data_IF_080824823363
#
_entry.id   IF_080824823363
#
_cell.length_a   1.000
_cell.length_b   1.000
_cell.length_c   1.000
_cell.angle_alpha   90.00
_cell.angle_beta   90.00
_cell.angle_gamma   90.00
#
_symmetry.space_group_name_H-M   'P 1'
#
loop_
_entity.id
_entity.type
_entity.pdbx_description
1 polymer ?
#
# COMPACT_ATOMS: atom_id res chain seq x y z
N UNK A 1 -41.34 -15.22 38.64
CA UNK A 1 -40.18 -13.92 38.62
C UNK A 1 -40.55 -12.39 38.62
N UNK A 2 -40.51 -11.30 39.83
CA UNK A 2 -41.36 -10.37 39.33
C UNK A 2 -40.40 -9.20 38.74
N UNK A 3 -40.53 -8.81 37.78
CA UNK A 3 -39.40 -7.91 37.23
C UNK A 3 -40.22 -6.54 36.92
N UNK A 4 -40.24 -5.50 37.33
CA UNK A 4 -41.06 -4.11 37.32
C UNK A 4 -42.15 -4.15 37.54
N UNK A 5 -42.77 -4.97 38.72
CA UNK A 5 -44.08 -5.28 39.10
C UNK A 5 -44.68 -6.15 38.52
N UNK A 6 -44.49 -6.59 37.20
CA UNK A 6 -45.05 -7.75 36.59
C UNK A 6 -44.65 -9.02 37.08
N UNK A 7 -45.41 -9.89 37.26
CA UNK A 7 -45.15 -11.35 36.84
C UNK A 7 -44.92 -12.22 35.73
N UNK A 8 -43.83 -12.73 35.59
CA UNK A 8 -43.34 -13.41 34.25
C UNK A 8 -43.40 -14.89 34.74
N UNK A 9 -43.87 -15.95 33.88
CA UNK A 9 -43.53 -17.18 34.49
C UNK A 9 -42.37 -17.32 33.59
N UNK A 10 -41.45 -18.90 34.03
CA UNK A 10 -39.80 -19.07 33.87
C UNK A 10 -39.88 -19.02 32.14
N UNK A 11 -41.53 -19.79 31.68
CA UNK A 11 -41.35 -19.81 29.96
C UNK A 11 -41.95 -19.14 29.04
N UNK A 12 -42.52 -17.52 29.62
CA UNK A 12 -42.82 -16.35 29.28
C UNK A 12 -41.12 -15.64 29.06
N UNK A 13 -40.72 -15.33 30.22
CA UNK A 13 -39.49 -15.23 30.60
C UNK A 13 -38.03 -15.30 29.45
N UNK A 14 -37.94 -16.65 28.94
CA UNK A 14 -37.41 -17.36 28.07
C UNK A 14 -37.98 -16.94 26.34
N UNK A 15 -39.21 -16.86 26.38
CA UNK A 15 -39.64 -16.38 25.04
C UNK A 15 -39.40 -15.10 24.50
N UNK A 16 -39.58 -14.12 25.55
CA UNK A 16 -39.26 -12.61 25.71
C UNK A 16 -38.05 -12.70 25.23
N UNK A 17 -36.46 -13.44 25.93
CA UNK A 17 -35.42 -13.09 25.75
C UNK A 17 -35.03 -13.79 24.23
N UNK A 18 -35.70 -15.06 24.33
CA UNK A 18 -35.60 -15.25 22.42
C UNK A 18 -36.18 -14.06 21.49
N UNK A 19 -36.98 -13.48 21.78
CA UNK A 19 -37.26 -12.63 20.49
C UNK A 19 -36.24 -11.65 20.90
N UNK A 20 -35.60 -10.79 21.77
CA UNK A 20 -35.12 -9.62 22.30
C UNK A 20 -33.97 -10.25 21.73
N UNK A 21 -33.08 -11.65 21.22
CA UNK A 21 -32.33 -11.87 20.56
C UNK A 21 -32.19 -12.07 19.31
N UNK A 22 -33.38 -12.41 18.83
CA UNK A 22 -33.83 -12.92 16.99
C UNK A 22 -34.21 -11.32 16.82
N UNK A 23 -34.84 -10.70 17.02
CA UNK A 23 -34.63 -8.88 17.19
C UNK A 23 -33.25 -8.44 16.94
N UNK A 24 -32.20 -8.78 17.77
CA UNK A 24 -31.37 -8.01 17.80
C UNK A 24 -30.21 -8.72 16.56
N UNK A 25 -30.40 -9.75 16.77
CA UNK A 25 -29.85 -10.68 15.12
C UNK A 25 -30.25 -10.09 13.79
N UNK A 26 -31.32 -9.55 13.90
CA UNK A 26 -32.04 -9.15 12.60
C UNK A 26 -31.77 -7.87 11.96
N UNK A 27 -31.66 -6.86 13.23
CA UNK A 27 -30.97 -5.23 13.24
C UNK A 27 -29.43 -5.68 12.68
N UNK A 28 -28.96 -6.21 13.58
CA UNK A 28 -27.48 -6.84 13.28
C UNK A 28 -27.47 -7.33 11.75
N UNK A 29 -27.67 -8.12 10.78
CA UNK A 29 -28.02 -8.45 9.70
C UNK A 29 -28.54 -7.45 8.77
N UNK A 30 -29.27 -6.19 9.19
CA UNK A 30 -29.78 -5.21 8.55
C UNK A 30 -29.04 -4.70 8.44
N UNK A 31 -27.94 -3.87 9.25
CA UNK A 31 -26.43 -3.08 9.22
C UNK A 31 -25.49 -3.66 8.88
N UNK A 32 -25.14 -5.03 8.77
CA UNK A 32 -24.32 -5.60 8.19
C UNK A 32 -24.91 -5.64 6.23
N UNK A 33 -26.06 -5.85 6.09
CA UNK A 33 -26.65 -5.38 4.66
C UNK A 33 -26.56 -4.01 4.22
N UNK A 34 -27.05 -3.23 4.84
CA UNK A 34 -26.23 -1.58 4.49
C UNK A 34 -24.50 -1.46 3.77
N UNK A 35 -23.74 -2.04 5.14
CA UNK A 35 -22.54 -2.52 4.38
C UNK A 35 -22.25 -3.04 3.52
N UNK A 36 -22.68 -4.21 3.51
CA UNK A 36 -22.54 -5.21 2.18
C UNK A 36 -22.85 -4.78 0.69
N UNK A 37 -23.77 -4.14 0.60
CA UNK A 37 -24.01 -3.14 -0.69
C UNK A 37 -22.85 -2.58 -1.03
N UNK A 38 -22.00 -2.41 -1.71
CA UNK A 38 -21.19 -2.14 -2.25
C UNK A 38 -21.80 -2.77 -3.79
N UNK A 39 -22.02 -2.47 -4.62
CA UNK A 39 -22.12 -3.13 -6.07
C UNK A 39 -20.91 -2.39 -6.91
N UNK A 40 -20.10 -3.68 -7.05
CA UNK A 40 -19.09 -2.86 -8.18
C UNK A 40 -19.35 -2.18 -9.06
N UNK A 41 -20.02 -0.90 -9.39
CA UNK A 41 -20.29 -0.04 -10.40
C UNK A 41 -18.68 -0.29 -11.68
N UNK A 42 -19.25 -0.15 -12.69
CA UNK A 42 -18.53 -0.69 -13.89
C UNK A 42 -17.04 0.40 -13.48
N UNK A 43 -15.82 -0.22 -14.27
CA UNK A 43 -14.80 0.83 -13.88
C UNK A 43 -14.89 1.75 -15.90
N UNK A 44 -15.48 3.08 -15.17
CA UNK A 44 -15.19 4.02 -16.44
C UNK A 44 -13.68 4.64 -15.81
N UNK A 45 -13.34 5.36 -16.51
CA UNK A 45 -11.78 5.64 -17.17
C UNK A 45 -12.33 7.33 -15.79
N UNK A 46 -11.53 6.85 -14.39
CA UNK A 46 -11.40 7.96 -13.23
C UNK A 46 -10.75 8.78 -13.69
N UNK A 47 -10.42 9.05 -14.89
CA UNK A 47 -9.24 10.45 -15.14
C UNK A 47 -9.65 11.66 -14.77
N UNK A 48 -9.52 12.33 -14.10
CA UNK A 48 -10.57 13.66 -13.70
C UNK A 48 -10.19 14.14 -14.60
N UNK A 49 -11.29 14.66 -15.54
CA UNK A 49 -11.05 15.00 -16.92
C UNK A 49 -11.29 16.71 -17.11
N UNK A 50 -11.34 17.21 -15.37
CA UNK A 50 -11.49 18.54 -15.15
C UNK A 50 -10.03 19.09 -14.98
N UNK A 51 -9.61 20.79 -15.58
CA UNK A 51 -8.40 21.28 -14.62
C UNK A 51 -8.59 21.06 -13.32
N UNK A 52 -7.27 21.35 -12.43
CA UNK A 52 -7.27 21.32 -11.18
C UNK A 52 -8.01 22.86 -10.34
N UNK A 53 -8.91 22.50 -9.56
CA UNK A 53 -9.27 23.20 -8.81
C UNK A 53 -8.51 24.42 -7.88
N UNK A 54 -8.84 25.34 -7.41
CA UNK A 54 -7.89 26.35 -6.73
C UNK A 54 -7.46 25.75 -6.10
N UNK A 55 -8.68 24.72 -5.12
CA UNK A 55 -7.53 23.73 -3.50
C UNK A 55 -6.96 23.17 -3.85
N UNK A 56 -6.64 22.54 -5.29
CA UNK A 56 -5.74 21.51 -5.75
C UNK A 56 -4.13 21.92 -5.90
N UNK A 57 -4.58 23.75 -6.78
CA UNK A 57 -3.31 24.79 -6.94
C UNK A 57 -2.66 24.71 -5.95
N UNK A 58 -3.67 25.14 -4.82
CA UNK A 58 -2.85 25.30 -3.38
C UNK A 58 -2.13 24.66 -2.62
N UNK A 59 -2.77 23.44 -2.51
CA UNK A 59 -2.31 22.44 -2.28
C UNK A 59 -0.78 21.49 -2.90
N UNK A 60 -0.97 21.79 -3.91
CA UNK A 60 0.42 20.91 -4.75
C UNK A 60 1.03 22.19 -5.24
N UNK A 61 1.13 23.50 -4.52
CA UNK A 61 2.10 24.91 -4.92
C UNK A 61 3.36 24.15 -4.92
N UNK A 62 4.15 23.97 -3.91
CA UNK A 62 5.11 23.54 -3.86
C UNK A 62 5.60 22.51 -4.66
N UNK A 63 4.78 21.69 -5.06
CA UNK A 63 5.25 21.18 -6.00
C UNK A 63 5.12 21.60 -7.64
N UNK A 64 4.38 21.99 -7.75
CA UNK A 64 4.18 23.20 -9.18
C UNK A 64 5.55 24.22 -9.33
N UNK A 65 5.99 24.81 -8.43
CA UNK A 65 6.81 25.65 -8.47
C UNK A 65 8.05 25.01 -8.96
N UNK A 66 8.18 23.39 -8.81
CA UNK A 66 9.56 22.64 -8.93
C UNK A 66 9.78 22.93 -10.41
N UNK A 67 10.71 23.32 -10.93
CA UNK A 67 11.07 22.85 -12.67
C UNK A 67 10.63 21.35 -12.84
N UNK A 68 11.56 20.81 -12.43
CA UNK A 68 11.49 19.25 -12.92
C UNK A 68 9.98 18.68 -12.84
N UNK A 69 9.11 18.96 -11.96
CA UNK A 69 7.45 18.65 -11.89
C UNK A 69 6.51 19.72 -13.06
N UNK A 70 6.72 20.76 -12.29
CA UNK A 70 5.68 21.79 -13.00
C UNK A 70 3.97 21.41 -12.18
N UNK A 71 3.68 22.38 -13.53
CA UNK A 71 2.01 21.69 -13.54
C UNK A 71 1.80 20.99 -14.21
N UNK A 72 2.38 20.03 -15.26
CA UNK A 72 2.45 19.23 -16.03
C UNK A 72 2.66 18.03 -15.57
N UNK A 73 3.86 17.56 -14.58
CA UNK A 73 4.35 16.56 -13.85
C UNK A 73 3.23 16.84 -12.87
N UNK A 74 2.36 17.72 -12.49
CA UNK A 74 1.08 17.65 -11.01
C UNK A 74 0.64 16.80 -12.04
N UNK A 75 -0.04 17.35 -13.03
CA UNK A 75 -1.31 16.73 -14.42
C UNK A 75 -1.01 15.35 -14.16
N UNK A 76 0.56 15.16 -14.37
CA UNK A 76 0.89 13.41 -14.56
C UNK A 76 0.79 12.55 -13.05
N UNK A 77 1.02 12.98 -12.17
CA UNK A 77 0.55 12.82 -10.96
C UNK A 77 -0.80 12.47 -10.59
N UNK A 78 -1.44 13.64 -10.69
CA UNK A 78 -2.85 13.32 -10.59
C UNK A 78 -3.76 12.49 -11.88
N UNK A 79 -3.01 12.15 -12.79
CA UNK A 79 -3.40 11.24 -13.88
C UNK A 79 -3.05 9.07 -13.24
N UNK A 80 -2.08 9.67 -12.36
CA UNK A 80 -1.76 8.05 -12.73
C UNK A 80 -1.87 7.21 -11.47
N UNK A 81 -2.05 5.94 -11.71
CA UNK A 81 -2.85 5.06 -11.05
C UNK A 81 -1.36 4.13 -10.24
N UNK A 82 -2.09 4.00 -8.89
CA UNK A 82 -0.23 3.40 -8.50
C UNK A 82 -1.18 2.24 -7.56
N UNK A 83 -0.73 0.91 -7.90
CA UNK A 83 -0.53 0.05 -6.48
C UNK A 83 0.51 0.05 -5.48
N UNK A 84 -0.09 -0.33 -4.47
CA UNK A 84 0.97 -0.65 -3.23
C UNK A 84 0.94 -1.79 -2.52
N UNK A 85 1.30 -2.87 -2.51
CA UNK A 85 1.22 -4.01 -2.09
C UNK A 85 2.27 -4.38 -0.91
N UNK A 86 1.16 -4.49 0.04
CA UNK A 86 1.92 -4.48 1.71
C UNK A 86 1.24 -2.97 1.94
N UNK A 87 0.67 -3.00 3.33
CA UNK A 87 0.49 -1.96 4.20
C UNK A 87 1.04 -1.51 5.00
N UNK A 88 2.34 -1.78 5.41
CA UNK A 88 2.71 -2.89 6.90
C UNK A 88 3.76 -1.17 6.75
N UNK A 89 4.95 -1.40 7.18
CA UNK A 89 6.00 -0.35 7.40
C UNK A 89 6.76 0.47 6.55
N UNK A 90 6.82 -0.47 5.20
CA UNK A 90 7.09 0.61 3.91
C UNK A 90 5.90 1.31 3.39
N UNK A 91 4.70 0.15 3.51
CA UNK A 91 3.83 0.78 2.29
C UNK A 91 3.14 2.36 3.42
N UNK A 92 3.35 2.18 4.64
CA UNK A 92 2.36 2.87 5.48
C UNK A 92 3.21 4.79 4.77
N UNK A 93 4.35 4.54 5.08
CA UNK A 93 4.96 5.83 4.62
C UNK A 93 4.80 6.07 3.17
N UNK A 94 4.96 5.34 2.06
CA UNK A 94 4.89 5.43 0.96
C UNK A 94 3.59 6.17 0.36
N UNK A 95 2.19 5.57 1.23
CA UNK A 95 1.13 5.91 1.05
C UNK A 95 0.68 7.42 1.39
N UNK A 96 1.39 7.53 2.48
CA UNK A 96 1.03 8.63 3.14
C UNK A 96 1.91 9.99 1.56
N UNK A 97 3.34 9.74 1.31
CA UNK A 97 4.15 10.20 0.39
C UNK A 97 3.07 10.86 -0.80
N UNK A 98 2.85 9.58 -1.39
CA UNK A 98 1.97 9.72 -2.73
C UNK A 98 0.64 10.34 -2.59
N UNK A 99 -0.07 9.97 -1.42
CA UNK A 99 -1.74 10.59 -1.04
C UNK A 99 -1.37 11.93 -1.66
N UNK A 100 -0.16 12.64 -0.23
CA UNK A 100 -0.09 13.99 -0.08
C UNK A 100 0.41 14.66 -1.65
N UNK A 101 1.06 14.34 -2.23
CA UNK A 101 1.74 14.23 -3.55
C UNK A 101 0.54 14.39 -4.57
N UNK A 102 -0.50 13.79 -4.43
CA UNK A 102 -1.88 13.94 -5.61
C UNK A 102 -1.81 12.70 -6.42
N UNK A 103 -1.02 11.46 -6.36
CA UNK A 103 -1.35 10.46 -7.00
C UNK A 103 -3.04 10.25 -7.31
N UNK A 104 -3.40 10.16 -8.47
CA UNK A 104 -4.52 10.94 -8.72
C UNK A 104 -5.72 9.16 -8.21
N UNK A 105 -4.98 8.29 -8.35
CA UNK A 105 -5.73 6.74 -7.95
C UNK A 105 -4.43 5.98 -6.97
N UNK A 106 -4.72 5.52 -5.81
CA UNK A 106 -3.91 4.62 -4.80
C UNK A 106 -4.53 3.56 -4.61
N UNK A 107 -4.52 2.49 -5.28
CA UNK A 107 -5.06 0.62 -4.80
C UNK A 107 -3.87 0.16 -3.68
N UNK A 108 -4.26 -0.10 -2.92
CA UNK A 108 -3.56 -0.77 -1.80
C UNK A 108 -4.20 -2.56 -1.32
N UNK A 109 -3.37 -2.74 -1.53
CA UNK A 109 -3.63 -4.30 -0.79
C UNK A 109 -2.57 -5.01 -0.10
N UNK A 110 -3.27 -5.24 1.23
CA UNK A 110 -3.14 -5.97 2.08
C UNK A 110 -3.77 -7.61 3.31
N UNK A 111 -3.68 -8.04 3.29
CA UNK A 111 -4.82 -8.64 4.03
C UNK A 111 -4.88 -9.22 5.77
N UNK A 112 -3.57 -8.68 6.30
CA UNK A 112 -3.16 -8.03 7.85
C UNK A 112 -4.47 -7.02 7.94
N UNK A 113 -4.34 -7.35 10.10
CA UNK A 113 -5.16 -6.11 10.48
C UNK A 113 -3.59 -5.63 11.39
N UNK A 114 -4.48 -4.23 11.76
CA UNK A 114 -3.65 -3.64 12.52
C UNK A 114 -3.24 -3.83 14.10
N UNK A 115 -2.37 -4.85 14.00
CA UNK A 115 -1.80 -5.06 15.65
C UNK A 115 -0.87 -3.80 16.31
N UNK A 116 -0.89 -4.14 18.20
CA UNK A 116 0.00 -2.86 18.96
C UNK A 116 1.21 -2.97 18.48
N UNK A 117 2.07 -4.57 18.57
CA UNK A 117 3.61 -4.27 17.94
C UNK A 117 3.36 -3.67 16.74
N UNK A 118 2.87 -3.59 15.50
CA UNK A 118 3.51 -2.45 14.40
C UNK A 118 2.96 -1.40 14.74
N UNK A 119 2.57 -0.58 15.74
CA UNK A 119 2.55 1.27 16.06
C UNK A 119 4.02 1.60 15.86
N UNK A 120 4.83 0.74 16.06
CA UNK A 120 6.18 1.17 16.76
C UNK A 120 7.03 1.70 15.18
N UNK A 121 6.57 1.09 14.32
CA UNK A 121 7.19 1.54 12.57
C UNK A 121 5.99 2.22 12.01
N UNK A 122 4.77 1.29 11.84
CA UNK A 122 3.76 1.79 11.15
C UNK A 122 2.50 2.99 11.16
N UNK A 123 3.34 4.34 11.26
CA UNK A 123 2.99 5.53 11.26
C UNK A 123 1.64 6.09 10.79
N UNK A 124 1.31 5.50 9.79
CA UNK A 124 -0.80 5.71 9.20
C UNK A 124 -1.27 5.39 10.15
N UNK A 125 -1.39 4.12 11.35
CA UNK A 125 -2.10 3.93 11.86
C UNK A 125 -1.73 4.64 13.73
N UNK A 126 -2.60 4.41 14.21
CA UNK A 126 -2.63 4.95 15.86
C UNK A 126 -3.53 3.94 16.64
N UNK A 127 -3.21 3.88 17.96
CA UNK A 127 -4.50 2.80 18.97
C UNK A 127 -5.85 2.82 18.63
N UNK A 128 -6.89 3.93 17.98
CA UNK A 128 -7.86 3.50 17.73
C UNK A 128 -7.94 2.64 16.45
N UNK A 129 -7.18 1.93 15.53
CA UNK A 129 -7.06 1.34 14.53
C UNK A 129 -7.17 0.34 14.87
N UNK A 130 -6.65 -0.46 16.40
CA UNK A 130 -6.42 -1.44 16.62
C UNK A 130 -7.47 -2.95 16.21
N UNK A 131 -6.81 -4.04 15.68
CA UNK A 131 -7.70 -4.80 15.46
C UNK A 131 -8.81 -4.63 13.60
N UNK A 132 -8.36 -3.24 13.31
CA UNK A 132 -9.27 -2.81 11.91
C UNK A 132 -8.43 -3.48 10.82
N UNK A 133 -8.72 -4.00 9.66
CA UNK A 133 -8.23 -4.64 8.31
C UNK A 133 -7.24 -2.92 8.02
N UNK A 134 -5.77 -3.42 7.67
CA UNK A 134 -5.01 -2.38 7.55
C UNK A 134 -5.46 -1.35 6.40
N UNK A 135 -6.04 -2.21 5.21
CA UNK A 135 -6.47 -1.43 3.91
C UNK A 135 -7.86 -0.25 4.26
N UNK A 136 -8.90 -1.03 5.46
CA UNK A 136 -9.81 0.40 5.74
C UNK A 136 -9.20 0.95 6.62
N UNK A 137 -7.98 0.80 7.38
CA UNK A 137 -7.47 1.67 8.63
C UNK A 137 -6.83 3.54 7.85
N UNK A 138 -6.13 2.36 6.71
CA UNK A 138 -5.14 3.62 5.75
C UNK A 138 -6.22 4.24 4.86
N UNK A 139 -6.89 3.42 4.53
CA UNK A 139 -7.99 4.34 3.29
C UNK A 139 -8.49 6.01 4.37
N UNK A 140 -9.19 4.89 5.47
CA UNK A 140 -9.64 6.46 6.30
C UNK A 140 -8.62 7.56 6.70
N UNK A 141 -7.37 7.19 6.97
CA UNK A 141 -6.14 8.51 6.89
C UNK A 141 -5.84 8.56 5.58
N UNK A 142 -5.68 8.29 4.55
CA UNK A 142 -5.53 9.08 3.28
C UNK A 142 -6.49 9.82 3.06
N UNK A 143 -7.74 9.47 3.22
CA UNK A 143 -8.93 10.25 2.63
C UNK A 143 -8.82 11.63 3.47
N UNK A 144 -8.61 11.45 4.64
CA UNK A 144 -8.72 12.47 5.42
C UNK A 144 -7.17 13.80 4.94
N UNK A 145 -6.07 12.70 4.70
CA UNK A 145 -5.12 13.36 3.99
C UNK A 145 -5.26 14.51 2.96
N UNK A 146 -5.80 14.00 2.36
CA UNK A 146 -6.07 14.55 0.91
C UNK A 146 -7.44 13.81 -0.03
N UNK A 147 -8.62 14.80 0.16
CA UNK A 147 -10.04 13.94 -0.49
C UNK A 147 -10.16 14.00 -1.70
N UNK A 148 -8.74 14.57 -3.03
CA UNK A 148 -9.06 14.68 -3.76
C UNK A 148 -8.69 13.41 -4.40
N UNK A 149 -7.88 12.68 -4.19
CA UNK A 149 -7.93 11.06 -4.84
C UNK A 149 -8.53 10.12 -4.46
N UNK A 150 -8.26 9.29 -5.75
CA UNK A 150 -9.17 8.11 -5.71
C UNK A 150 -8.45 6.65 -4.97
N UNK A 151 -8.93 6.17 -3.62
CA UNK A 151 -8.77 4.99 -2.61
C UNK A 151 -9.22 3.88 -3.22
N UNK A 152 -8.31 3.15 -3.46
CA UNK A 152 -9.00 1.45 -3.46
C UNK A 152 -8.36 0.82 -2.96
N UNK A 153 -8.96 0.18 -2.07
CA UNK A 153 -8.61 -0.94 -1.08
C UNK A 153 -8.62 -2.17 -0.92
N UNK A 154 -7.64 -2.47 -1.00
CA UNK A 154 -8.11 -4.36 -1.52
C UNK A 154 -7.51 -5.42 -0.32
N UNK A 155 -9.03 -5.44 0.83
CA UNK A 155 -8.33 -6.69 1.32
C UNK A 155 -8.41 -8.06 1.62
N UNK A 156 -7.20 -8.72 0.84
CA UNK A 156 -6.75 -10.03 0.48
C UNK A 156 -5.61 -10.09 -0.13
N UNK A 157 -4.93 -10.96 -0.12
CA UNK A 157 -3.94 -11.73 -0.50
C UNK A 157 -3.77 -10.60 -2.12
N UNK A 158 -2.75 -10.58 -2.28
CA UNK A 158 -2.14 -9.97 -3.90
C UNK A 158 -2.38 -10.97 -4.81
N UNK A 159 -2.89 -10.46 -5.79
CA UNK A 159 -3.02 -11.36 -7.66
C UNK A 159 -2.79 -10.56 -8.54
N UNK A 160 -2.20 -11.12 -9.42
CA UNK A 160 -2.11 -10.62 -9.97
C UNK A 160 -3.10 -9.79 -11.58
N UNK A 161 -4.03 -10.40 -11.40
CA UNK A 161 -5.61 -9.60 -11.65
C UNK A 161 -5.79 -8.36 -11.40
N UNK A 162 -4.85 -7.26 -10.30
CA UNK A 162 -5.20 -5.86 -9.99
C UNK A 162 -4.57 -5.34 -10.99
N UNK A 163 -2.83 -5.54 -11.12
CA UNK A 163 -2.07 -5.22 -12.22
C UNK A 163 -2.57 -4.45 -13.57
N UNK A 164 -3.34 -4.91 -14.09
CA UNK A 164 -4.20 -3.95 -15.05
C UNK A 164 -4.65 -2.35 -14.95
N UNK A 165 -5.07 -2.13 -13.65
CA UNK A 165 -5.59 -0.99 -13.33
C UNK A 165 -4.59 -0.16 -13.66
N UNK A 166 -3.44 -0.42 -13.72
CA UNK A 166 -1.84 0.62 -12.25
C UNK A 166 -1.10 0.67 -13.58
N UNK A 167 -0.39 1.84 -13.50
CA UNK A 167 0.53 2.48 -14.39
C UNK A 167 1.78 2.13 -13.82
N UNK A 168 1.79 1.57 -12.33
CA UNK A 168 3.20 1.61 -11.47
C UNK A 168 2.87 0.82 -10.15
N UNK A 169 3.86 -0.02 -10.08
CA UNK A 169 3.30 -0.83 -8.44
C UNK A 169 4.43 -0.34 -7.66
N UNK A 170 4.56 -0.59 -6.36
CA UNK A 170 4.88 -0.34 -5.12
C UNK A 170 5.05 -1.66 -4.28
N UNK A 171 6.12 -2.28 -4.10
CA UNK A 171 6.30 -3.41 -3.18
C UNK A 171 6.51 -3.14 -1.90
N UNK A 172 6.38 -3.42 -0.98
CA UNK A 172 6.16 -2.95 0.49
C UNK A 172 6.65 -4.08 1.60
N UNK A 173 6.20 -5.47 0.90
CA UNK A 173 6.11 -6.47 1.67
C UNK A 173 7.11 -7.60 2.25
N UNK A 174 7.37 -8.36 3.08
CA UNK A 174 8.35 -8.21 4.08
C UNK A 174 8.79 -10.37 3.52
N UNK A 175 7.87 -10.69 2.37
CA UNK A 175 8.57 -12.42 2.24
C UNK A 175 8.71 -12.43 1.04
N UNK A 176 9.78 -13.38 0.50
CA UNK A 176 10.12 -13.59 -0.56
C UNK A 176 9.43 -14.24 -1.64
N UNK A 177 8.23 -14.80 -1.44
CA UNK A 177 7.59 -15.08 -2.26
C UNK A 177 6.43 -14.28 -2.61
N UNK A 178 5.99 -13.38 -2.22
CA UNK A 178 5.13 -12.24 -2.77
C UNK A 178 6.01 -11.37 -3.62
N UNK A 179 7.07 -10.77 -2.76
CA UNK A 179 7.88 -10.38 -3.97
C UNK A 179 8.62 -10.71 -5.61
N UNK A 180 8.24 -12.02 -5.12
CA UNK A 180 8.67 -12.58 -6.87
C UNK A 180 7.73 -13.01 -7.62
N UNK A 181 6.35 -13.39 -6.88
CA UNK A 181 4.92 -13.12 -7.49
C UNK A 181 4.34 -12.09 -8.38
N UNK A 182 4.62 -10.69 -7.56
CA UNK A 182 4.85 -9.50 -7.93
C UNK A 182 5.78 -9.15 -8.94
N UNK A 183 6.81 -9.09 -8.87
CA UNK A 183 7.98 -9.31 -10.01
C UNK A 183 7.44 -9.73 -11.07
N UNK A 184 6.87 -11.29 -10.98
CA UNK A 184 6.71 -11.84 -12.39
C UNK A 184 5.00 -11.49 -12.75
N UNK A 185 4.16 -11.16 -12.40
CA UNK A 185 3.06 -10.06 -12.34
C UNK A 185 3.44 -8.59 -13.09
N UNK A 186 4.31 -7.93 -13.25
CA UNK A 186 5.13 -6.74 -12.83
C UNK A 186 5.55 -6.71 -14.28
N UNK A 187 6.63 -7.78 -14.79
CA UNK A 187 7.18 -8.52 -16.03
C UNK A 187 6.69 -8.60 -17.02
N UNK A 188 5.30 -9.60 -16.34
CA UNK A 188 4.29 -10.14 -17.70
C UNK A 188 3.52 -9.43 -17.88
N UNK A 189 3.43 -8.17 -17.14
CA UNK A 189 2.23 -6.56 -17.42
C UNK A 189 2.80 -6.17 -18.12
N UNK A 190 4.17 -5.74 -18.29
CA UNK A 190 4.88 -4.91 -18.32
C UNK A 190 4.99 -3.05 -17.57
N UNK A 191 4.15 -3.42 -16.56
CA UNK A 191 4.13 -2.65 -15.19
C UNK A 191 5.39 -2.37 -14.42
N UNK A 192 5.86 -1.13 -14.59
CA UNK A 192 7.05 -0.94 -13.74
C UNK A 192 7.28 -1.32 -12.33
N UNK A 193 8.04 -1.93 -11.79
CA UNK A 193 8.06 -2.04 -10.18
C UNK A 193 9.23 -1.24 -9.01
N UNK A 194 8.76 -0.72 -8.55
CA UNK A 194 10.22 -0.29 -6.95
C UNK A 194 9.44 -1.15 -6.00
N UNK A 195 10.71 -1.98 -5.44
CA UNK A 195 10.75 -2.52 -4.59
C UNK A 195 11.18 -2.17 -3.19
N UNK A 196 10.59 -2.40 -1.82
CA UNK A 196 11.28 -2.12 -1.11
C UNK A 196 11.79 -2.94 0.02
N UNK A 197 12.87 -3.12 1.09
CA UNK A 197 13.57 -4.36 1.43
C UNK A 197 13.88 -3.49 3.23
N UNK A 198 13.71 -4.33 4.33
CA UNK A 198 14.20 -3.51 5.34
C UNK A 198 14.77 -5.10 6.19
N UNK A 199 16.01 -4.83 6.91
CA UNK A 199 16.01 -5.89 7.90
C UNK A 199 16.80 -4.88 9.43
N UNK A 200 16.70 -5.11 10.79
CA UNK A 200 17.47 -4.65 11.59
C UNK A 200 17.82 -2.86 11.38
N UNK A 201 18.70 -2.43 10.91
CA UNK A 201 19.45 -1.41 10.27
C UNK A 201 19.47 -0.63 8.99
N UNK A 202 19.02 -2.34 8.32
CA UNK A 202 19.55 -2.28 7.17
C UNK A 202 18.83 -2.06 6.16
N UNK A 203 18.13 -1.01 4.81
CA UNK A 203 17.56 -0.93 4.26
C UNK A 203 17.66 -0.31 2.50
N UNK A 204 16.75 -1.62 1.31
CA UNK A 204 17.00 -1.33 0.14
C UNK A 204 15.88 -0.39 -0.44
N UNK A 205 16.38 0.42 -1.59
CA UNK A 205 15.06 0.23 -2.80
C UNK A 205 15.56 0.35 -3.64
N UNK A 206 14.91 -0.59 -5.20
CA UNK A 206 15.59 -0.93 -6.30
C UNK A 206 14.02 -0.70 -7.08
N UNK A 207 14.43 -0.10 -8.70
CA UNK A 207 13.94 0.05 -9.40
C UNK A 207 14.34 -0.71 -10.45
N UNK A 208 12.60 -1.63 -11.13
CA UNK A 208 12.79 -2.38 -12.43
C UNK A 208 11.76 -2.11 -13.42
N UNK A 209 11.69 -1.31 -14.62
CA UNK A 209 11.22 -1.32 -15.72
C UNK A 209 10.98 -2.48 -17.14
N UNK A 210 10.29 -3.59 -16.75
CA UNK A 210 10.17 -4.62 -17.97
C UNK A 210 9.93 -3.99 -19.15
N UNK A 211 9.80 -2.81 -19.84
CA UNK A 211 9.56 -1.73 -21.00
C UNK A 211 11.42 -2.17 -21.33
N UNK A 212 12.31 -1.88 -21.04
CA UNK A 212 13.28 -1.58 -21.24
C UNK A 212 14.43 -2.45 -20.79
N UNK A 213 15.82 -2.47 -21.11
CA UNK A 213 16.09 -3.67 -20.93
C UNK A 213 17.08 -3.78 -19.46
N UNK A 214 16.40 -3.48 -18.59
CA UNK A 214 16.44 -3.07 -17.10
C UNK A 214 16.44 -4.34 -16.57
N UNK A 215 17.44 -5.11 -15.62
CA UNK A 215 17.07 -6.44 -14.60
C UNK A 215 15.52 -6.28 -14.41
N UNK A 216 14.81 -7.27 -13.99
CA UNK A 216 13.88 -7.99 -12.87
C UNK A 216 14.40 -7.95 -11.69
N UNK A 217 13.52 -8.11 -10.60
CA UNK A 217 13.91 -8.42 -9.70
C UNK A 217 14.60 -10.19 -8.99
N UNK A 218 14.08 -11.05 -10.04
CA UNK A 218 14.54 -12.45 -10.01
C UNK A 218 15.84 -12.19 -10.77
N UNK A 219 16.19 -11.52 -11.09
CA UNK A 219 17.55 -11.01 -11.53
C UNK A 219 18.75 -10.91 -10.47
N UNK A 220 18.23 -10.36 -9.73
CA UNK A 220 19.04 -10.11 -8.52
C UNK A 220 18.96 -10.74 -7.61
N UNK A 221 17.83 -11.23 -6.77
CA UNK A 221 17.47 -12.12 -5.99
C UNK A 221 16.62 -13.44 -6.54
N UNK A 222 17.14 -14.26 -7.13
CA UNK A 222 16.61 -15.84 -8.11
C UNK A 222 16.61 -16.50 -7.34
N UNK A 223 17.35 -16.91 -5.94
CA UNK A 223 16.72 -17.84 -5.41
C UNK A 223 16.07 -17.74 -3.78
N UNK A 224 15.23 -18.60 -2.77
CA UNK A 224 14.98 -17.89 -1.47
C UNK A 224 16.13 -17.60 -0.75
N UNK A 225 16.33 -17.52 0.26
CA UNK A 225 17.20 -17.04 0.85
C UNK A 225 17.00 -18.49 2.22
N UNK A 226 18.40 -19.21 2.34
CA UNK A 226 18.09 -20.56 3.01
C UNK A 226 17.24 -20.36 4.26
N UNK A 227 17.15 -20.92 5.29
CA UNK A 227 15.67 -20.51 6.10
C UNK A 227 17.15 -19.59 7.56
N UNK A 228 15.89 -18.90 8.09
CA UNK A 228 16.87 -17.84 9.37
C UNK A 228 17.84 -17.28 8.22
N UNK A 229 18.60 -16.92 7.63
CA UNK A 229 19.50 -15.88 6.46
C UNK A 229 18.31 -14.30 6.34
N UNK A 230 17.32 -14.46 6.28
CA UNK A 230 16.23 -13.85 6.12
C UNK A 230 15.12 -13.27 6.97
N UNK A 231 15.20 -13.34 7.81
CA UNK A 231 13.69 -13.63 9.34
C UNK A 231 13.16 -12.11 8.92
N UNK A 232 11.86 -12.60 8.92
CA UNK A 232 10.73 -11.16 9.01
C UNK A 232 11.37 -10.32 9.58
N UNK A 233 11.24 -8.85 9.80
CA UNK A 233 10.99 -7.59 10.61
C UNK A 233 10.56 -8.19 12.13
N UNK A 234 9.04 -9.22 11.83
CA UNK A 234 8.60 -9.27 13.20
C UNK A 234 9.73 -10.40 14.03
N UNK A 235 10.61 -11.17 13.59
CA UNK A 235 11.27 -12.28 13.73
C UNK A 235 13.00 -11.67 14.39
N UNK A 236 13.53 -10.64 13.56
CA UNK A 236 14.81 -10.12 13.64
C UNK A 236 14.61 -9.01 14.64
N UNK A 237 13.73 -7.92 14.48
CA UNK A 237 13.69 -6.91 14.93
C UNK A 237 14.05 -6.06 14.02
N UNK A 238 13.28 -4.73 14.00
CA UNK A 238 13.47 -3.37 12.81
C UNK A 238 13.75 -2.02 13.14
N UNK A 239 14.28 -1.27 13.23
CA UNK A 239 14.68 -0.06 13.57
C UNK A 239 13.21 0.65 13.46
N UNK A 240 12.87 1.07 14.43
CA UNK A 240 11.20 1.71 13.81
C UNK A 240 11.37 3.21 12.83
N UNK A 241 12.33 3.59 12.62
CA UNK A 241 12.41 4.99 11.91
C UNK A 241 12.49 4.65 10.29
N UNK A 242 13.23 2.94 10.21
CA UNK A 242 13.93 2.94 9.37
C UNK A 242 12.97 2.18 8.06
N UNK A 243 11.72 2.14 8.38
CA UNK A 243 10.90 2.11 7.12
C UNK A 243 10.06 3.37 6.55
N UNK A 244 10.45 4.54 7.89
CA UNK A 244 9.74 5.75 7.12
C UNK A 244 11.28 6.24 6.28
N UNK A 245 12.72 5.74 6.36
CA UNK A 245 13.58 6.74 5.65
C UNK A 245 13.54 5.68 4.41
N UNK A 246 13.38 4.50 3.86
CA UNK A 246 13.11 3.39 2.77
C UNK A 246 11.59 3.75 2.21
N UNK A 247 10.61 3.55 2.69
CA UNK A 247 9.32 4.16 2.30
C UNK A 247 9.17 5.38 1.74
N UNK A 248 10.31 6.40 2.21
CA UNK A 248 10.19 8.39 1.63
C UNK A 248 10.90 7.96 0.88
N UNK A 249 11.81 7.51 0.23
CA UNK A 249 12.51 6.83 -0.78
C UNK A 249 11.84 6.06 -2.06
N UNK A 250 11.25 5.36 -1.54
CA UNK A 250 10.15 4.39 -2.54
C UNK A 250 9.40 5.34 -3.04
N UNK A 251 8.54 6.23 -2.12
CA UNK A 251 7.97 7.56 -2.57
C UNK A 251 8.47 8.24 -3.38
N UNK A 252 9.95 8.50 -3.36
CA UNK A 252 10.50 9.71 -4.32
C UNK A 252 10.52 9.23 -5.67
N UNK A 253 10.96 7.90 -5.68
CA UNK A 253 11.06 7.18 -6.72
C UNK A 253 9.57 6.83 -7.94
N UNK A 254 8.85 6.83 -6.86
CA UNK A 254 7.62 6.77 -7.64
C UNK A 254 7.00 8.29 -8.56
N UNK A 255 7.35 9.40 -7.39
CA UNK A 255 7.23 10.81 -8.12
C UNK A 255 7.63 10.69 -9.11
N UNK A 256 8.99 10.23 -9.30
CA UNK A 256 10.45 10.91 -10.30
C UNK A 256 9.84 9.62 -11.52
N UNK A 257 9.25 8.66 -11.52
CA UNK A 257 8.99 7.87 -13.10
C UNK A 257 7.64 8.21 -13.06
N UNK A 258 6.74 8.93 -12.41
CA UNK A 258 5.43 9.35 -12.99
C UNK A 258 5.62 11.13 -13.53
N UNK A 259 5.86 11.51 -13.12
CA UNK A 259 6.68 12.57 -13.92
C UNK A 259 7.55 12.70 -14.42
N UNK A 260 8.59 12.08 -14.68
CA UNK A 260 9.61 11.97 -15.74
C UNK A 260 11.13 12.80 -14.82
N UNK A 261 11.35 13.07 -13.79
CA UNK A 261 12.14 14.13 -12.97
C UNK A 261 13.55 13.33 -12.37
N UNK A 262 14.52 13.89 -13.22
CA UNK A 262 15.65 12.72 -12.52
C UNK A 262 15.55 11.89 -13.22
N UNK A 263 16.23 11.14 -12.82
CA UNK A 263 17.06 9.77 -13.02
C UNK A 263 16.47 8.59 -12.05
N UNK A 264 15.21 8.31 -12.79
CA UNK A 264 14.27 7.02 -11.57
C UNK A 264 15.82 5.88 -11.44
N UNK A 265 15.10 5.12 -10.45
CA UNK A 265 16.37 3.50 -10.04
C UNK A 265 16.26 2.81 -11.31
N UNK A 266 15.61 2.75 -12.42
CA UNK A 266 15.73 1.90 -13.36
C UNK A 266 16.94 0.96 -13.53
N UNK A 267 16.86 -0.52 -13.11
CA UNK A 267 17.73 -1.57 -13.35
C UNK A 267 18.63 -0.72 -11.95
N UNK A 268 18.81 0.00 -10.87
CA UNK A 268 19.61 -0.34 -9.83
C UNK A 268 18.66 -0.08 -8.65
N UNK A 269 19.87 -0.30 -7.08
CA UNK A 269 19.25 -0.26 -6.26
C UNK A 269 20.01 1.00 -5.35
N UNK A 270 19.17 1.38 -4.12
CA UNK A 270 20.17 1.62 -3.11
C UNK A 270 19.96 0.67 -2.21
N UNK A 271 21.48 0.93 -1.39
CA UNK A 271 21.40 -0.20 -0.12
C UNK A 271 21.67 1.27 1.26
N UNK A 272 21.24 1.32 2.52
CA UNK A 272 21.38 1.97 3.05
C UNK A 272 21.70 1.15 4.74
N UNK A 273 22.78 1.74 5.37
CA UNK A 273 22.90 1.69 6.59
C UNK A 273 22.79 2.65 7.61
N UNK A 274 21.27 2.34 8.18
CA UNK A 274 21.51 3.28 9.14
C UNK A 274 22.54 3.30 10.90
N UNK A 275 23.06 2.35 10.70
CA UNK A 275 23.82 2.67 12.16
C UNK A 275 25.19 3.25 11.79
N UNK A 276 25.62 3.35 10.09
CA UNK A 276 26.53 3.88 10.03
C UNK A 276 26.02 5.43 9.22
N UNK A 277 24.75 5.11 8.72
CA UNK A 277 24.65 6.68 7.86
C UNK A 277 24.82 6.61 6.82
N UNK A 278 25.49 5.24 6.12
CA UNK A 278 25.97 4.94 4.40
C UNK A 278 24.78 4.77 3.97
N UNK A 279 25.22 5.46 2.60
CA UNK A 279 24.45 4.91 1.33
C UNK A 279 24.86 4.46 0.36
N UNK A 280 24.70 3.42 -0.26
CA UNK A 280 25.67 3.20 -1.62
C UNK A 280 24.67 2.60 -2.76
N UNK A 281 24.36 3.17 -3.75
CA UNK A 281 23.70 2.87 -5.30
C UNK A 281 24.67 1.96 -6.27
N UNK A 282 23.85 0.46 -6.12
CA UNK A 282 24.48 -0.40 -7.05
C UNK A 282 23.64 -0.87 -8.05
N UNK A 283 24.19 -0.82 -9.35
CA UNK A 283 23.25 -1.19 -10.79
C UNK A 283 23.25 -2.87 -10.98
N UNK A 284 22.57 -3.26 -11.96
CA UNK A 284 22.69 -4.95 -11.64
C UNK A 284 22.54 -5.08 -13.29
N UNK A 285 22.80 -5.51 -14.28
CA UNK A 285 22.69 -5.96 -15.38
C UNK A 285 21.59 -6.91 -15.71
N UNK A 286 20.43 -6.79 -16.34
CA UNK A 286 19.73 -8.02 -16.83
C UNK A 286 20.25 -9.13 -17.35
N UNK A 287 19.84 -10.24 -16.31
CA UNK A 287 20.84 -11.58 -16.69
C UNK A 287 19.98 -12.23 -17.95
N UNK A 288 20.56 -12.83 -19.13
CA UNK A 288 20.44 -13.48 -19.99
C UNK A 288 18.84 -14.64 -19.97
N UNK A 289 19.70 -15.48 -18.81
CA UNK A 289 19.16 -16.70 -18.33
C UNK A 289 18.10 -16.22 -17.19
N UNK A 290 17.70 -15.53 -16.72
CA UNK A 290 16.47 -14.85 -16.12
C UNK A 290 15.59 -16.05 -16.05
N UNK A 291 14.63 -16.74 -15.07
CA UNK A 291 13.93 -17.41 -15.11
C UNK A 291 12.44 -16.65 -15.88
N UNK A 292 12.70 -15.66 -15.31
CA UNK A 292 11.30 -14.68 -15.42
C UNK A 292 11.04 -13.61 -16.35
N UNK A 293 12.74 -12.73 -17.18
CA UNK A 293 12.51 -11.80 -17.80
C UNK A 293 13.35 -12.45 -18.99
N UNK A 294 13.84 -13.20 -19.13
CA UNK A 294 14.57 -13.83 -19.87
C UNK A 294 13.55 -13.63 -21.64
#
# INVERSE_FOLDING_TARGET
MTIFGVEFSPERLQFILMMVLVVGVLLYVRILRKYSKAPPSALGSDAPTEAMSASELERYARHIVLREIGGAGQTKLRNARVLVVGVGGLGSPVLQYLAAAGVGTLGFVDDDVVGLSNLQRQVLFNENHLDMPKVFAAEAQLKALNPFIVLRPYNRKFDADLLSDYDLVLDGTDNFATRQAVNAACVATKTPLIFGAIAQWEGQVGGYDPTGSTPCYACVFPDEPKDGLAPSCAQAGVMGALPGVIGSLMATEAIKVITGAGDPLAGSMILYDALSSQTRKISTPKDANCKVCA
#
